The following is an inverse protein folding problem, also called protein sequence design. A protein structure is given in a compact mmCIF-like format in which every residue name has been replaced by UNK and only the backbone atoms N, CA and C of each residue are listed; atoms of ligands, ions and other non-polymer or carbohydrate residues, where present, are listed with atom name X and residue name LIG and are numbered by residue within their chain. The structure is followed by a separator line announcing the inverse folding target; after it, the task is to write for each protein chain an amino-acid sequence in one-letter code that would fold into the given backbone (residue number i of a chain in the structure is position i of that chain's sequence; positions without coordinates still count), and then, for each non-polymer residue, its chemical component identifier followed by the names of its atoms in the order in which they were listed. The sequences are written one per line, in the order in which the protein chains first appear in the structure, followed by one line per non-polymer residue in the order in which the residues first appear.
data_IF_481432572576
#
_entry.id   IF_481432572576
#
_cell.length_a   1.000
_cell.length_b   1.000
_cell.length_c   1.000
_cell.angle_alpha   90.00
_cell.angle_beta   90.00
_cell.angle_gamma   90.00
#
_symmetry.space_group_name_H-M   'P 1'
#
loop_
_entity.id
_entity.type
_entity.pdbx_description
1 polymer ?
#
# COMPACT_ATOMS: atom_id res chain seq x y z
N UNK A 1 -8.78 -19.83 0.84
CA UNK A 1 -9.47 -19.91 0.32
C UNK A 1 -9.03 -18.80 -1.04
N UNK A 2 -8.92 -18.91 -2.27
CA UNK A 2 -8.36 -18.09 -3.05
C UNK A 2 -9.30 -18.07 -4.57
N UNK A 3 -10.01 -16.78 -4.45
CA UNK A 3 -10.60 -16.28 -6.09
C UNK A 3 -9.91 -16.22 -6.93
N UNK A 4 -10.32 -17.53 -8.00
CA UNK A 4 -8.97 -17.63 -9.02
C UNK A 4 -9.29 -16.65 -10.62
N UNK A 5 -10.58 -16.74 -10.69
CA UNK A 5 -11.03 -15.81 -11.88
C UNK A 5 -11.70 -14.85 -11.62
N UNK A 6 -11.52 -13.72 -11.02
CA UNK A 6 -12.17 -12.70 -10.94
C UNK A 6 -12.82 -12.09 -12.00
N UNK A 7 -13.66 -11.72 -12.99
CA UNK A 7 -14.18 -10.94 -13.61
C UNK A 7 -15.63 -10.24 -13.92
N UNK A 8 -15.99 -9.22 -14.26
CA UNK A 8 -17.34 -8.95 -13.82
C UNK A 8 -17.38 -8.06 -15.35
N UNK A 9 -18.63 -8.06 -15.89
CA UNK A 9 -18.76 -8.03 -17.27
C UNK A 9 -19.96 -5.83 -17.01
N UNK A 10 -19.91 -5.57 -17.53
CA UNK A 10 -20.75 -4.37 -18.06
C UNK A 10 -20.79 -3.49 -18.60
N UNK A 11 -21.43 -2.92 -19.24
CA UNK A 11 -21.11 -1.90 -20.51
C UNK A 11 -20.53 -0.54 -19.74
N UNK A 12 -21.45 -0.13 -18.81
CA UNK A 12 -20.72 0.99 -18.42
C UNK A 12 -19.22 0.87 -17.51
N UNK A 13 -18.66 1.45 -17.62
CA UNK A 13 -17.42 1.49 -16.87
C UNK A 13 -17.79 1.99 -15.40
N UNK A 14 -18.53 2.68 -15.01
CA UNK A 14 -19.16 3.07 -13.85
C UNK A 14 -19.18 2.33 -13.26
N UNK A 15 -20.47 1.70 -13.24
CA UNK A 15 -21.17 0.09 -13.09
C UNK A 15 -19.94 -0.76 -12.50
N UNK A 16 -19.12 -0.76 -13.56
CA UNK A 16 -17.80 -2.20 -13.92
C UNK A 16 -17.21 -2.00 -12.58
N UNK A 17 -16.43 -0.45 -12.74
CA UNK A 17 -15.77 0.13 -11.12
C UNK A 17 -16.28 -0.40 -9.73
N UNK A 18 -18.07 0.34 -9.55
CA UNK A 18 -18.51 -0.14 -8.41
C UNK A 18 -18.51 -1.47 -7.93
N UNK A 19 -18.77 -2.47 -9.07
CA UNK A 19 -18.72 -4.34 -8.92
C UNK A 19 -17.70 -4.04 -8.56
N UNK A 20 -16.28 -3.72 -9.23
CA UNK A 20 -15.13 -4.52 -8.77
C UNK A 20 -15.03 -4.16 -7.07
N UNK A 21 -15.08 -2.67 -6.98
CA UNK A 21 -14.89 -2.18 -5.44
C UNK A 21 -15.50 -2.84 -4.40
N UNK A 22 -16.99 -3.31 -4.65
CA UNK A 22 -17.64 -4.30 -3.91
C UNK A 22 -17.12 -5.28 -3.66
N UNK A 23 -16.86 -5.98 -4.63
CA UNK A 23 -16.33 -7.39 -4.74
C UNK A 23 -14.64 -7.76 -3.86
N UNK A 24 -13.84 -6.88 -4.56
CA UNK A 24 -12.28 -6.64 -3.92
C UNK A 24 -12.52 -6.05 -2.10
N UNK A 25 -13.31 -5.33 -1.92
CA UNK A 25 -13.82 -5.05 -0.44
C UNK A 25 -14.34 -6.21 -0.14
N UNK A 26 -15.33 -6.69 -0.22
CA UNK A 26 -16.25 -7.88 0.12
C UNK A 26 -14.59 -9.41 0.45
N UNK A 27 -13.79 -9.54 -0.62
CA UNK A 27 -13.04 -10.39 -0.36
C UNK A 27 -11.81 -10.37 0.34
N UNK A 28 -11.15 -9.14 0.50
CA UNK A 28 -10.19 -8.51 1.38
C UNK A 28 -10.75 -8.31 2.53
N UNK A 29 -12.59 -8.08 3.05
CA UNK A 29 -12.53 -8.23 4.33
C UNK A 29 -12.70 -9.95 5.24
N UNK A 30 -12.46 -10.46 4.41
CA UNK A 30 -12.91 -11.86 4.34
C UNK A 30 -11.61 -12.97 5.18
N UNK A 31 -11.48 -12.83 6.34
CA UNK A 31 -9.58 -13.74 6.32
C UNK A 31 -9.37 -14.93 5.95
N UNK A 32 -10.66 -16.22 5.61
CA UNK A 32 -9.90 -16.54 4.85
C UNK A 32 -9.12 -16.64 3.26
N UNK A 33 -9.89 -15.46 2.64
CA UNK A 33 -9.31 -15.10 1.64
C UNK A 33 -7.73 -14.71 1.19
N UNK A 34 -7.01 -15.67 1.05
CA UNK A 34 -5.53 -15.35 0.52
C UNK A 34 -5.22 -14.70 -0.57
N UNK A 35 -5.79 -14.97 -1.47
CA UNK A 35 -5.29 -14.08 -3.26
C UNK A 35 -6.70 -14.17 -3.79
N UNK A 36 -6.86 -13.11 -4.56
CA UNK A 36 -7.53 -12.72 -5.48
C UNK A 36 -6.96 -12.63 -7.24
N UNK A 37 -6.89 -13.22 -7.82
CA UNK A 37 -6.79 -13.21 -9.45
C UNK A 37 -7.50 -13.09 -10.44
N UNK A 38 -7.44 -12.20 -11.52
CA UNK A 38 -8.02 -11.73 -12.56
C UNK A 38 -7.93 -12.33 -13.38
N UNK A 39 -9.29 -12.89 -13.97
CA UNK A 39 -9.31 -13.74 -15.24
C UNK A 39 -9.37 -12.47 -16.57
N UNK A 40 -8.00 -12.16 -16.69
CA UNK A 40 -7.46 -11.31 -17.47
C UNK A 40 -7.40 -9.68 -17.15
N UNK A 41 -7.24 -9.15 -18.11
CA UNK A 41 -7.24 -7.50 -17.42
C UNK A 41 -7.50 -6.45 -18.42
N UNK A 42 -6.86 -7.16 -19.76
CA UNK A 42 -6.75 -6.31 -21.13
C UNK A 42 -7.62 -7.07 -22.27
N UNK A 43 -8.35 -5.61 -22.81
CA UNK A 43 -9.40 -5.96 -23.47
C UNK A 43 -8.69 -6.88 -25.07
N UNK A 44 -7.42 -6.52 -25.33
CA UNK A 44 -7.07 -7.36 -26.33
C UNK A 44 -7.12 -9.02 -26.16
N UNK A 45 -7.10 -9.75 -24.60
CA UNK A 45 -7.09 -11.32 -24.47
C UNK A 45 -8.25 -11.77 -23.74
N UNK A 46 -9.23 -10.53 -23.62
CA UNK A 46 -10.69 -10.61 -22.91
C UNK A 46 -11.82 -10.17 -23.50
N UNK A 47 -13.26 -9.91 -23.23
CA UNK A 47 -14.21 -9.02 -23.68
C UNK A 47 -14.09 -7.67 -23.05
N UNK A 48 -13.98 -6.44 -23.54
CA UNK A 48 -13.85 -4.93 -23.42
C UNK A 48 -14.73 -4.94 -22.49
N UNK A 49 -15.69 -5.02 -22.36
CA UNK A 49 -16.88 -4.94 -20.95
C UNK A 49 -16.54 -5.55 -19.89
N UNK A 50 -15.25 -6.02 -19.55
CA UNK A 50 -14.79 -7.14 -18.38
C UNK A 50 -13.29 -6.61 -18.65
N UNK A 51 -12.66 -5.81 -19.19
CA UNK A 51 -11.21 -5.16 -19.05
C UNK A 51 -10.88 -3.72 -18.55
N UNK A 52 -9.95 -4.46 -17.48
CA UNK A 52 -9.56 -2.47 -17.12
C UNK A 52 -8.18 -1.55 -17.86
N UNK A 53 -8.22 -2.34 -18.50
CA UNK A 53 -6.95 -1.30 -19.28
C UNK A 53 -7.29 -1.31 -20.99
N UNK A 54 -7.47 -0.80 -21.71
CA UNK A 54 -7.70 -0.35 -23.20
C UNK A 54 -6.56 -0.22 -24.09
N UNK A 55 -6.67 -0.81 -25.27
CA UNK A 55 -5.42 -1.08 -26.27
C UNK A 55 -3.96 -0.92 -26.03
N UNK A 56 -2.61 -0.68 -26.61
CA UNK A 56 -2.18 -1.21 -27.11
C UNK A 56 -0.94 -0.43 -25.51
N UNK A 57 -1.63 0.48 -25.38
CA UNK A 57 -1.29 1.32 -24.52
C UNK A 57 -1.06 1.66 -22.89
N UNK A 58 -2.46 0.46 -22.83
CA UNK A 58 -2.57 -0.19 -21.42
C UNK A 58 -3.26 1.42 -20.60
N UNK A 59 -4.43 1.93 -21.68
CA UNK A 59 -5.25 2.92 -21.27
C UNK A 59 -5.86 2.55 -20.32
N UNK A 60 -6.10 3.14 -18.97
CA UNK A 60 -7.08 2.50 -18.13
C UNK A 60 -8.41 2.80 -18.40
N UNK A 61 -9.78 2.24 -17.71
CA UNK A 61 -10.91 2.10 -17.79
C UNK A 61 -11.19 2.94 -16.20
N UNK A 62 -12.22 3.12 -15.84
CA UNK A 62 -12.89 3.56 -14.58
C UNK A 62 -13.00 2.17 -13.72
N UNK A 63 -13.24 1.12 -14.01
CA UNK A 63 -12.83 0.15 -13.15
C UNK A 63 -11.29 0.03 -13.07
N UNK A 64 -10.55 -0.06 -13.82
CA UNK A 64 -8.61 -0.17 -13.72
C UNK A 64 -8.67 0.92 -12.59
N UNK A 65 -8.88 2.61 -13.14
CA UNK A 65 -8.69 3.35 -12.01
C UNK A 65 -9.39 3.15 -10.68
N UNK A 66 -10.50 2.57 -10.68
CA UNK A 66 -11.27 1.79 -8.68
C UNK A 66 -10.28 0.70 -8.03
N UNK A 67 -9.78 0.15 -9.59
CA UNK A 67 -8.45 -0.97 -8.56
C UNK A 67 -7.32 -0.58 -8.37
N UNK A 68 -6.76 0.73 -8.77
CA UNK A 68 -5.44 1.20 -8.26
C UNK A 68 -5.65 2.20 -7.40
N UNK A 69 -6.74 2.94 -7.65
CA UNK A 69 -7.28 3.76 -6.08
C UNK A 69 -7.46 2.47 -4.79
N UNK A 70 -7.83 2.13 -4.72
CA UNK A 70 -8.04 1.06 -3.83
C UNK A 70 -6.79 0.11 -3.56
N UNK A 71 -6.07 -0.49 -4.31
CA UNK A 71 -4.90 -1.07 -3.89
C UNK A 71 -3.66 -0.23 -3.97
N UNK A 72 -3.62 0.49 -4.45
CA UNK A 72 -2.33 1.81 -4.44
C UNK A 72 -2.59 3.20 -3.53
N UNK A 73 -3.71 3.20 -3.08
CA UNK A 73 -3.84 4.46 -2.56
C UNK A 73 -4.49 3.99 -1.08
N UNK A 74 -5.62 3.99 -1.34
CA UNK A 74 -6.35 3.48 -0.13
C UNK A 74 -6.03 2.65 0.84
N UNK A 75 -5.74 1.34 0.50
CA UNK A 75 -5.17 -0.07 1.11
C UNK A 75 -3.66 0.29 1.71
N UNK A 76 -3.10 1.21 2.05
CA UNK A 76 -2.15 1.45 1.73
C UNK A 76 -1.89 2.01 3.62
N UNK A 77 -0.93 1.73 4.52
CA UNK A 77 -0.70 2.34 5.80
C UNK A 77 0.46 3.56 5.88
N UNK A 78 0.14 4.49 6.57
CA UNK A 78 0.82 5.46 6.60
C UNK A 78 1.11 5.50 8.38
N UNK A 79 2.26 5.67 8.87
CA UNK A 79 2.61 5.87 10.35
C UNK A 79 3.77 7.00 10.18
N UNK A 80 3.14 7.99 11.25
CA UNK A 80 4.53 8.95 11.89
C UNK A 80 5.20 8.73 13.49
N UNK A 81 5.74 8.46 13.67
CA UNK A 81 6.39 8.37 15.70
C UNK A 81 7.56 8.94 15.72
N UNK A 82 7.75 9.84 16.87
CA UNK A 82 8.86 10.38 17.38
C UNK A 82 9.46 9.21 17.81
N UNK A 83 10.38 8.74 18.10
CA UNK A 83 11.59 8.14 18.89
C UNK A 83 11.80 8.37 20.45
N UNK A 84 11.49 9.38 20.76
CA UNK A 84 11.45 10.08 22.09
C UNK A 84 11.39 8.99 23.24
N UNK A 85 10.01 8.55 23.22
CA UNK A 85 9.82 7.28 24.34
C UNK A 85 10.18 6.30 23.93
N UNK A 86 10.80 5.51 22.99
CA UNK A 86 11.74 4.59 22.85
C UNK A 86 11.81 4.19 21.36
N UNK A 87 12.61 3.14 20.92
CA UNK A 87 13.01 2.48 19.59
C UNK A 87 11.53 1.16 19.06
N UNK A 88 10.98 1.18 20.05
CA UNK A 88 9.85 0.22 19.60
C UNK A 88 8.20 0.50 19.83
N UNK A 89 7.64 0.51 18.53
CA UNK A 89 6.43 0.45 18.30
C UNK A 89 5.51 -0.64 17.62
N UNK A 90 4.23 -0.75 18.45
CA UNK A 90 3.45 -1.91 17.63
C UNK A 90 2.74 -1.11 16.35
N UNK A 91 2.88 -1.38 15.26
CA UNK A 91 2.09 -1.46 13.74
C UNK A 91 1.12 -2.53 13.24
N UNK A 92 -0.10 -1.94 13.14
CA UNK A 92 -1.35 -2.65 12.29
C UNK A 92 -1.71 -1.63 11.35
N UNK A 93 -1.77 -2.37 10.21
CA UNK A 93 -1.91 -1.96 8.87
C UNK A 93 -2.37 -2.71 7.98
N UNK A 94 -2.62 -2.32 6.78
CA UNK A 94 -2.81 -3.35 5.38
C UNK A 94 -1.64 -3.71 5.48
N UNK A 95 -1.93 -5.65 4.42
CA UNK A 95 -0.92 -6.43 4.67
C UNK A 95 -0.14 -6.00 3.13
N UNK A 96 1.23 -5.87 3.19
CA UNK A 96 2.18 -5.80 2.41
C UNK A 96 3.38 -5.46 3.05
N UNK A 97 4.29 -5.53 2.20
CA UNK A 97 5.99 -4.77 2.60
C UNK A 97 6.11 -3.33 2.96
N UNK A 98 6.82 -3.03 3.81
CA UNK A 98 6.59 -1.42 4.20
C UNK A 98 8.32 -1.51 4.36
N UNK A 99 8.50 0.22 4.50
CA UNK A 99 10.14 0.88 4.77
C UNK A 99 9.17 1.83 5.84
N UNK A 100 10.06 0.85 7.11
CA UNK A 100 10.52 2.26 7.93
C UNK A 100 11.51 3.00 7.59
N UNK A 101 11.48 5.01 7.19
CA UNK A 101 12.46 5.73 7.48
C UNK A 101 13.29 6.38 8.38
N UNK A 102 13.89 6.12 9.09
CA UNK A 102 14.38 7.37 10.10
C UNK A 102 15.10 8.38 9.62
N UNK A 103 14.48 9.47 10.38
CA UNK A 103 14.62 11.19 10.37
C UNK A 103 15.26 11.31 11.45
N UNK A 104 16.07 11.98 11.40
CA UNK A 104 16.76 13.17 11.60
C UNK A 104 16.89 14.58 10.88
N UNK A 105 16.87 15.76 11.78
CA UNK A 105 17.09 16.92 11.59
C UNK A 105 16.69 17.26 9.65
N UNK A 106 15.30 16.54 9.69
CA UNK A 106 14.79 16.71 8.19
C UNK A 106 15.59 15.96 7.20
N UNK A 107 16.24 15.32 7.68
CA UNK A 107 17.17 14.09 7.09
C UNK A 107 17.23 12.92 6.77
N UNK A 108 16.75 11.88 5.94
CA UNK A 108 16.74 10.42 6.12
C UNK A 108 17.97 9.81 6.55
N UNK A 109 18.06 8.88 7.34
CA UNK A 109 19.71 8.35 7.89
C UNK A 109 19.35 6.81 7.61
N UNK A 110 18.93 6.50 8.12
CA UNK A 110 18.20 5.06 7.97
C UNK A 110 17.03 4.70 6.96
N UNK A 111 16.93 3.39 6.43
CA UNK A 111 15.70 2.82 5.89
C UNK A 111 16.01 1.31 6.13
N UNK A 112 14.43 0.77 6.98
CA UNK A 112 14.50 -0.77 7.33
C UNK A 112 13.00 -1.17 6.88
N UNK A 113 13.55 -2.23 6.16
CA UNK A 113 12.23 -3.06 5.32
C UNK A 113 11.56 -3.92 6.83
N UNK A 114 10.17 -4.27 6.76
CA UNK A 114 9.35 -5.45 7.11
C UNK A 114 8.19 -5.58 6.65
N UNK A 115 7.29 -6.67 6.85
CA UNK A 115 5.78 -6.61 6.17
C UNK A 115 5.28 -7.36 7.35
N UNK A 116 4.05 -6.31 7.17
CA UNK A 116 2.47 -6.83 7.84
C UNK A 116 1.36 -7.58 6.91
N UNK A 117 1.31 -8.82 8.07
CA UNK A 117 0.45 -9.70 8.03
C UNK A 117 -0.65 -9.40 8.35
N UNK A 118 -1.58 -10.57 8.84
CA UNK A 118 -3.04 -10.19 9.41
C UNK A 118 -2.81 -10.13 11.36
N UNK A 119 -1.79 -10.05 11.62
CA UNK A 119 -1.64 -9.39 12.85
C UNK A 119 -0.78 -8.25 13.10
N UNK A 120 -0.73 -7.59 14.38
CA UNK A 120 0.04 -6.55 14.45
C UNK A 120 1.44 -6.88 14.69
N UNK A 121 2.06 -6.22 14.57
CA UNK A 121 3.62 -6.36 14.44
C UNK A 121 4.79 -5.11 15.26
N UNK A 122 4.96 -5.59 15.96
CA UNK A 122 6.33 -4.44 16.42
C UNK A 122 7.14 -4.31 16.06
N UNK A 123 7.69 -3.20 15.30
CA UNK A 123 8.77 -2.91 14.90
C UNK A 123 9.93 -2.01 15.99
N UNK A 124 10.89 -2.85 15.26
CA UNK A 124 12.24 -2.51 16.94
C UNK A 124 12.92 -1.35 15.34
N UNK A 125 13.01 -0.59 15.95
CA UNK A 125 14.18 0.54 15.46
C UNK A 125 15.52 0.59 15.61
N UNK A 126 16.36 0.22 14.28
CA UNK A 126 17.65 0.22 15.08
C UNK A 126 18.12 2.18 14.21
N UNK A 127 18.57 2.58 15.27
CA UNK A 127 19.31 4.15 15.35
C UNK A 127 20.49 3.79 15.53
N UNK A 128 21.24 2.58 15.65
CA UNK A 128 22.52 2.89 15.79
C UNK A 128 23.26 2.93 14.48
N UNK A 129 24.37 4.09 14.19
CA UNK A 129 24.85 4.69 13.39
C UNK A 129 26.06 5.91 13.94
N UNK A 130 26.95 5.92 13.15
CA UNK A 130 27.89 7.14 13.15
C UNK A 130 28.05 8.03 13.38
N UNK A 131 26.74 9.05 13.49
CA UNK A 131 26.39 10.26 14.08
C UNK A 131 25.61 10.20 15.27
N UNK A 132 26.21 10.83 16.80
CA UNK A 132 25.80 11.35 17.98
C UNK A 132 24.04 11.68 17.84
N UNK A 133 23.09 10.64 17.85
CA UNK A 133 22.24 11.24 17.91
C UNK A 133 21.08 11.00 19.22
N UNK A 134 20.52 12.61 19.41
CA UNK A 134 19.91 12.69 20.61
C UNK A 134 18.45 12.56 20.04
N UNK A 135 18.04 11.89 20.89
CA UNK A 135 16.42 11.15 20.42
C UNK A 135 15.01 12.17 20.66
N UNK A 136 15.49 13.41 20.84
CA UNK A 136 14.31 14.68 20.71
C UNK A 136 13.70 15.11 19.19
N UNK A 137 14.92 14.67 18.48
CA UNK A 137 14.44 14.97 16.71
C UNK A 137 14.53 13.79 16.48
N UNK A 138 13.98 12.79 16.60
CA UNK A 138 14.26 12.00 15.75
C UNK A 138 12.93 10.75 15.61
N UNK A 139 12.24 11.07 14.01
CA UNK A 139 11.30 10.49 13.86
C UNK A 139 11.36 9.33 12.70
N UNK A 140 10.24 8.87 12.77
CA UNK A 140 10.04 7.65 12.08
C UNK A 140 8.65 7.63 10.98
N UNK A 141 8.77 7.39 9.70
CA UNK A 141 8.24 7.25 8.72
C UNK A 141 7.48 5.96 8.09
N UNK A 142 6.54 5.13 8.48
CA UNK A 142 6.28 3.96 7.67
C UNK A 142 5.45 4.03 6.49
N UNK A 143 5.81 3.68 5.18
CA UNK A 143 5.34 3.54 4.11
C UNK A 143 5.18 2.60 3.27
N UNK A 144 4.35 2.20 2.42
CA UNK A 144 4.02 0.56 1.77
C UNK A 144 5.49 1.14 0.79
N UNK A 145 6.00 -0.15 0.69
CA UNK A 145 7.01 -0.79 -0.29
C UNK A 145 6.84 -0.38 -2.17
N UNK A 146 7.50 0.49 -2.89
CA UNK A 146 7.69 0.98 -3.93
C UNK A 146 7.82 -0.48 -4.99
N UNK A 147 6.45 -1.26 -4.48
CA UNK A 147 6.93 -2.61 -5.78
C UNK A 147 6.60 -2.55 -6.91
N UNK A 148 6.16 -1.45 -7.50
CA UNK A 148 5.81 -1.71 -9.07
C UNK A 148 7.00 -0.10 -9.58
N UNK A 149 7.56 0.20 -9.35
CA UNK A 149 7.91 1.90 -9.53
C UNK A 149 7.34 3.20 -9.00
N UNK A 150 7.62 4.05 -9.68
CA UNK A 150 7.25 5.09 -8.43
C UNK A 150 5.69 5.51 -8.74
N UNK A 151 5.38 5.24 -7.54
CA UNK A 151 4.38 5.28 -7.35
C UNK A 151 3.95 6.85 -6.74
N UNK A 152 3.46 7.75 -6.99
CA UNK A 152 3.32 8.88 -6.41
C UNK A 152 2.36 9.10 -5.01
N UNK A 153 2.06 7.99 -5.11
CA UNK A 153 0.73 8.24 -4.04
C UNK A 153 1.37 7.18 -2.74
N UNK A 154 2.92 7.02 -2.80
CA UNK A 154 3.33 6.43 -1.54
C UNK A 154 4.72 7.71 -1.23
N UNK A 155 4.75 8.80 -0.40
CA UNK A 155 5.43 9.45 -0.45
C UNK A 155 5.12 9.73 0.93
N UNK A 156 6.83 9.23 1.49
CA UNK A 156 7.06 9.52 2.97
C UNK A 156 7.21 11.01 3.77
N UNK A 157 5.78 11.21 4.54
CA UNK A 157 5.52 12.45 4.88
C UNK A 157 6.05 12.30 6.16
N UNK A 158 7.53 12.62 6.76
CA UNK A 158 7.98 12.63 7.76
C UNK A 158 8.01 14.75 8.41
N UNK A 159 6.63 14.34 9.49
CA UNK A 159 6.31 15.74 10.17
C UNK A 159 6.84 15.28 11.18
N UNK A 160 8.26 16.28 11.71
CA UNK A 160 9.13 16.15 13.20
C UNK A 160 8.08 16.88 13.70
N UNK A 161 7.40 16.87 14.64
CA UNK A 161 6.93 17.70 15.73
C UNK A 161 8.36 18.50 16.49
N UNK A 162 8.24 19.63 16.24
CA UNK A 162 9.46 20.18 16.67
C UNK A 162 8.56 20.80 18.15
N UNK A 163 9.52 20.58 18.97
CA UNK A 163 9.36 20.50 20.35
C UNK A 163 9.06 22.18 20.76
#
# INVERSE_FOLDING_TARGET
MWVTELDLSAHDENTRADWYETALRLYFSHPSIEGIIFWGFWDHHMDSNMALVHGSTFELDKAGERYLQLTKQEWSTHVNKSLSAGTSFDVRGFQGDYDVIVWYQNKPIKIQSFSLGKSDVTVNVDISGNEPINGVDTCVAVNGYERFGREEGVRAYAACCSA
#
